data_IF_142993292016
#
_entry.id   IF_142993292016
#
_cell.length_a   1.000
_cell.length_b   1.000
_cell.length_c   1.000
_cell.angle_alpha   90.00
_cell.angle_beta   90.00
_cell.angle_gamma   90.00
#
_symmetry.space_group_name_H-M   'P 1'
#
loop_
_entity.id
_entity.type
_entity.pdbx_description
1 polymer ?
#
# COMPACT_ATOMS: atom_id res chain seq x y z
N UNK A 1 -5.77 -16.36 26.11
CA UNK A 1 -7.54 -15.80 26.08
C UNK A 1 -8.24 -16.45 25.78
N UNK A 2 -8.36 -16.21 24.70
CA UNK A 2 -9.62 -16.28 23.88
C UNK A 2 -9.50 -18.30 23.44
N UNK A 3 -8.60 -18.11 22.90
CA UNK A 3 -8.29 -19.59 22.48
C UNK A 3 -8.20 -20.35 23.83
N UNK A 4 -7.74 -20.31 25.09
CA UNK A 4 -7.89 -21.04 26.26
C UNK A 4 -9.86 -21.15 26.87
N UNK A 5 -10.65 -20.23 25.77
CA UNK A 5 -11.54 -20.55 26.72
C UNK A 5 -12.54 -21.11 25.65
N UNK A 6 -12.01 -21.98 25.29
CA UNK A 6 -12.13 -23.27 24.41
C UNK A 6 -12.97 -22.77 22.71
N UNK A 7 -12.62 -21.46 22.49
CA UNK A 7 -12.58 -21.02 20.86
C UNK A 7 -11.66 -21.48 20.37
N UNK A 8 -11.97 -21.74 18.75
CA UNK A 8 -10.55 -22.00 18.05
C UNK A 8 -10.54 -20.51 17.22
N UNK A 9 -9.72 -20.30 16.91
CA UNK A 9 -8.56 -18.84 15.99
C UNK A 9 -7.95 -19.46 14.89
N UNK A 10 -9.25 -18.60 14.08
CA UNK A 10 -8.22 -19.19 12.62
C UNK A 10 -7.34 -17.54 12.27
N UNK A 11 -6.58 -17.27 12.19
CA UNK A 11 -5.57 -15.52 11.95
C UNK A 11 -5.10 -16.09 10.33
N UNK A 12 -4.94 -15.00 9.58
CA UNK A 12 -4.55 -14.62 8.42
C UNK A 12 -3.01 -14.18 8.72
N UNK A 13 -1.89 -14.35 8.83
CA UNK A 13 -0.88 -13.13 9.42
C UNK A 13 0.06 -13.55 8.84
N UNK A 14 1.46 -12.39 8.80
CA UNK A 14 2.80 -12.22 7.64
C UNK A 14 3.70 -12.80 8.81
N UNK A 15 3.07 -11.93 10.20
CA UNK A 15 4.24 -11.26 11.21
C UNK A 15 5.23 -13.04 11.73
N UNK A 16 6.56 -12.93 11.96
CA UNK A 16 7.34 -14.23 12.65
C UNK A 16 7.02 -14.50 13.90
N UNK A 17 6.78 -13.63 14.77
CA UNK A 17 6.82 -14.69 15.90
C UNK A 17 4.73 -14.82 16.16
N UNK A 18 3.73 -14.18 15.41
CA UNK A 18 2.32 -14.62 15.69
C UNK A 18 2.66 -16.05 14.79
N UNK A 19 3.45 -16.30 14.01
CA UNK A 19 3.34 -17.56 13.15
C UNK A 19 4.21 -18.95 14.02
N UNK A 20 5.98 -18.24 14.23
CA UNK A 20 6.07 -19.03 15.19
C UNK A 20 5.16 -19.29 16.75
N UNK A 21 4.72 -18.87 17.19
CA UNK A 21 3.77 -19.22 18.18
C UNK A 21 2.47 -19.94 18.20
N UNK A 22 1.62 -20.08 17.02
CA UNK A 22 0.83 -20.68 16.42
C UNK A 22 0.94 -22.38 16.60
N UNK A 23 -0.17 -23.10 17.05
CA UNK A 23 -0.35 -24.46 17.15
C UNK A 23 -0.07 -25.17 16.01
N UNK A 24 -0.99 -24.50 14.98
CA UNK A 24 -0.90 -25.15 13.88
C UNK A 24 -0.58 -24.20 12.81
N UNK A 25 -0.14 -24.55 11.78
CA UNK A 25 -0.05 -23.52 10.46
C UNK A 25 -0.26 -24.15 9.42
N UNK A 26 -1.14 -23.62 8.53
CA UNK A 26 -1.25 -23.87 7.08
C UNK A 26 -0.56 -22.83 6.18
N UNK A 27 0.36 -23.12 5.28
CA UNK A 27 1.26 -22.60 4.25
C UNK A 27 0.52 -22.23 2.75
N UNK A 28 0.03 -21.42 2.37
CA UNK A 28 -0.33 -21.68 1.40
C UNK A 28 0.16 -21.08 -0.09
N UNK A 29 0.18 -21.51 -1.41
CA UNK A 29 1.12 -21.12 -2.21
C UNK A 29 1.26 -22.04 -3.66
N UNK A 30 2.13 -21.99 -4.50
CA UNK A 30 3.33 -21.55 -4.58
C UNK A 30 3.63 -20.74 -4.80
N UNK A 31 2.68 -19.43 -5.30
CA UNK A 31 2.81 -18.20 -5.63
C UNK A 31 1.36 -17.67 -5.13
N UNK A 32 1.16 -16.45 -5.80
CA UNK A 32 -0.49 -15.75 -5.77
C UNK A 32 -1.24 -15.82 -6.99
N UNK A 33 -2.60 -16.04 -6.87
CA UNK A 33 -3.45 -15.83 -7.60
C UNK A 33 -3.40 -17.18 -8.79
N UNK A 34 -3.72 -17.74 -9.54
CA UNK A 34 -3.47 -18.57 -10.60
C UNK A 34 -2.63 -19.98 -10.23
N UNK A 35 -1.35 -18.96 -9.98
CA UNK A 35 0.01 -20.08 -9.12
C UNK A 35 -0.37 -20.25 -7.96
N UNK A 36 -1.51 -19.90 -7.02
CA UNK A 36 -1.99 -20.10 -5.62
C UNK A 36 -2.77 -21.07 -5.52
N UNK A 37 -3.35 -21.02 -4.17
CA UNK A 37 -3.99 -22.15 -4.25
C UNK A 37 -4.30 -23.60 -3.32
N UNK A 38 -2.65 -24.08 -3.41
CA UNK A 38 -2.45 -24.83 -2.64
C UNK A 38 -2.08 -24.83 -1.63
N UNK A 39 -2.12 -26.07 -0.32
CA UNK A 39 -1.52 -25.97 0.26
C UNK A 39 -0.28 -26.57 0.42
N UNK A 40 0.70 -25.79 0.56
CA UNK A 40 2.26 -26.34 0.42
C UNK A 40 2.85 -26.85 1.60
N UNK A 41 2.26 -26.43 2.78
CA UNK A 41 2.68 -27.34 3.88
C UNK A 41 1.85 -27.41 5.11
N UNK A 42 1.42 -28.23 5.96
CA UNK A 42 0.54 -28.35 7.26
C UNK A 42 1.33 -28.65 8.47
N UNK A 43 0.97 -28.25 9.62
CA UNK A 43 1.54 -28.65 10.87
C UNK A 43 1.79 -27.62 11.83
N UNK A 44 2.65 -27.93 12.77
CA UNK A 44 3.31 -27.08 13.09
C UNK A 44 4.13 -26.35 12.60
N UNK A 45 4.51 -25.19 13.50
CA UNK A 45 5.94 -23.91 13.22
C UNK A 45 6.83 -25.16 12.65
N UNK A 46 7.71 -25.77 13.45
CA UNK A 46 8.48 -26.54 13.67
C UNK A 46 8.66 -27.64 12.42
N UNK A 47 7.10 -27.82 11.94
CA UNK A 47 7.21 -29.17 10.95
C UNK A 47 7.29 -28.72 9.40
N UNK A 48 6.73 -27.10 9.47
CA UNK A 48 6.51 -26.32 8.00
C UNK A 48 7.82 -26.04 7.79
N UNK A 49 8.61 -25.67 8.61
CA UNK A 49 10.07 -24.82 8.70
C UNK A 49 11.00 -25.80 8.06
N UNK A 50 11.06 -27.31 8.07
CA UNK A 50 11.54 -28.64 7.30
C UNK A 50 11.26 -28.50 5.98
N UNK A 51 9.77 -28.18 6.07
CA UNK A 51 9.38 -28.25 4.39
C UNK A 51 9.79 -27.49 3.29
N UNK A 52 10.53 -27.87 2.04
CA UNK A 52 10.96 -27.67 1.32
C UNK A 52 9.98 -26.81 0.07
N UNK A 53 8.64 -27.51 0.20
CA UNK A 53 7.57 -27.00 -0.56
C UNK A 53 7.42 -25.55 0.19
N UNK A 54 7.60 -25.24 1.15
CA UNK A 54 7.06 -24.13 2.40
C UNK A 54 8.11 -22.84 1.79
N UNK A 55 7.21 -22.02 1.08
CA UNK A 55 7.98 -20.72 1.07
C UNK A 55 8.21 -19.93 2.30
N UNK A 56 7.34 -20.17 3.10
CA UNK A 56 7.15 -19.16 4.32
C UNK A 56 7.98 -20.67 5.24
N UNK A 57 8.78 -21.68 4.80
CA UNK A 57 9.09 -22.78 5.96
C UNK A 57 10.87 -22.31 6.01
N UNK A 58 10.47 -21.81 4.47
CA UNK A 58 12.31 -21.53 3.95
C UNK A 58 12.65 -20.08 5.03
N UNK A 59 11.59 -19.25 4.54
CA UNK A 59 11.95 -18.16 5.42
C UNK A 59 12.32 -17.79 7.10
N UNK A 60 11.47 -18.77 7.94
CA UNK A 60 11.03 -19.17 9.25
C UNK A 60 12.41 -19.51 9.47
N UNK A 61 12.94 -20.87 8.73
CA UNK A 61 14.20 -21.23 8.60
C UNK A 61 15.81 -20.63 8.95
N UNK A 62 15.31 -19.55 8.02
CA UNK A 62 16.66 -18.58 7.57
C UNK A 62 17.46 -19.16 6.34
N UNK A 63 16.97 -19.71 5.92
CA UNK A 63 17.16 -20.81 4.18
C UNK A 63 17.20 -19.33 3.38
N UNK A 64 16.09 -18.84 3.65
CA UNK A 64 16.00 -17.21 2.56
C UNK A 64 15.88 -16.27 3.89
N UNK A 65 15.88 -14.69 3.57
CA UNK A 65 16.33 -13.88 4.22
C UNK A 65 16.31 -12.60 3.63
N UNK A 66 16.19 -11.91 4.00
CA UNK A 66 16.15 -10.07 3.93
C UNK A 66 17.66 -9.87 4.01
N UNK A 67 18.52 -9.65 2.88
CA UNK A 67 20.11 -9.24 3.32
C UNK A 67 19.56 -7.62 3.81
N UNK A 68 20.72 -7.13 4.34
CA UNK A 68 20.85 -6.01 5.26
C UNK A 68 21.90 -5.38 3.97
N UNK A 69 21.34 -4.15 3.31
CA UNK A 69 22.70 -3.24 2.64
C UNK A 69 23.78 -2.74 3.48
N UNK A 70 24.69 -3.34 2.92
CA UNK A 70 26.06 -3.18 3.32
C UNK A 70 26.58 -1.27 3.30
N UNK A 71 26.34 -0.99 2.16
CA UNK A 71 26.57 0.59 1.98
C UNK A 71 25.01 1.72 2.32
N UNK A 72 25.28 2.52 3.31
CA UNK A 72 23.88 3.37 3.45
C UNK A 72 24.15 4.60 3.29
N UNK A 73 23.12 5.06 2.54
CA UNK A 73 23.24 6.49 1.45
C UNK A 73 23.43 7.93 2.04
N UNK A 74 23.70 7.85 3.36
CA UNK A 74 23.96 8.84 4.54
C UNK A 74 25.41 9.45 4.99
N UNK A 75 26.20 8.48 4.12
CA UNK A 75 27.26 8.72 4.71
C UNK A 75 27.73 9.60 2.90
N UNK A 76 28.22 10.34 2.68
CA UNK A 76 28.23 11.52 1.88
C UNK A 76 30.19 11.38 1.76
N UNK A 77 30.55 10.89 0.58
CA UNK A 77 31.88 10.80 0.08
C UNK A 77 31.96 12.26 -1.06
N UNK A 78 31.16 12.63 -1.33
CA UNK A 78 31.25 13.57 -2.62
C UNK A 78 29.85 14.74 -1.90
N UNK A 79 28.92 14.79 -1.39
CA UNK A 79 28.16 16.25 -1.47
C UNK A 79 27.35 16.11 0.19
N UNK A 80 27.70 17.23 0.69
CA UNK A 80 26.83 17.44 2.00
C UNK A 80 25.42 17.01 1.79
N UNK A 81 24.76 16.53 2.96
CA UNK A 81 23.55 16.11 2.82
C UNK A 81 22.48 16.72 2.59
N UNK A 82 21.37 16.85 2.48
CA UNK A 82 20.32 17.96 2.27
C UNK A 82 18.95 17.61 3.19
N UNK A 83 18.58 18.46 4.19
CA UNK A 83 17.78 17.83 5.09
C UNK A 83 16.16 19.00 5.04
N UNK A 84 15.21 18.03 5.21
CA UNK A 84 13.80 18.47 5.55
C UNK A 84 14.16 18.97 7.03
N UNK A 85 13.94 19.94 7.89
CA UNK A 85 14.08 19.79 8.80
C UNK A 85 12.37 20.51 9.53
N UNK A 86 11.66 20.09 10.30
CA UNK A 86 10.55 20.20 11.30
C UNK A 86 10.89 20.72 12.55
N UNK A 87 10.67 21.76 13.00
CA UNK A 87 10.79 22.98 13.62
C UNK A 87 9.65 22.86 14.97
N UNK A 88 9.90 22.79 16.10
CA UNK A 88 8.77 22.76 17.24
C UNK A 88 7.29 21.86 17.09
N UNK A 89 7.51 20.86 17.00
CA UNK A 89 6.66 19.36 16.91
C UNK A 89 5.78 19.68 17.67
N UNK A 90 4.77 19.80 18.00
CA UNK A 90 3.83 19.79 19.06
C UNK A 90 2.38 19.37 18.37
N UNK A 91 2.22 18.76 17.72
CA UNK A 91 1.34 18.23 17.32
C UNK A 91 0.59 16.66 18.48
N UNK A 92 -0.42 16.76 18.91
CA UNK A 92 -0.95 15.65 20.25
C UNK A 92 0.54 15.55 21.11
N UNK A 93 0.49 14.37 21.24
CA UNK A 93 1.71 13.91 22.09
C UNK A 93 3.15 14.49 21.94
N UNK A 94 3.53 15.12 21.19
CA UNK A 94 4.52 15.64 20.70
C UNK A 94 5.17 16.96 21.67
N UNK A 95 6.16 16.68 22.08
CA UNK A 95 7.03 17.75 23.45
C UNK A 95 7.83 18.62 22.44
N UNK A 96 7.15 19.48 21.90
CA UNK A 96 7.93 20.79 21.26
C UNK A 96 9.42 20.37 20.38
N UNK A 97 9.26 19.32 19.93
CA UNK A 97 10.80 18.77 19.26
C UNK A 97 11.15 19.18 18.18
N UNK A 98 12.91 19.12 17.99
CA UNK A 98 13.34 19.32 16.00
C UNK A 98 13.35 17.79 15.67
N UNK A 99 13.42 17.70 14.18
CA UNK A 99 13.37 16.83 13.60
C UNK A 99 13.97 16.68 12.29
N UNK A 100 15.06 16.25 12.00
CA UNK A 100 15.93 16.45 10.37
C UNK A 100 15.45 15.34 9.72
N UNK A 101 15.05 15.45 8.61
CA UNK A 101 14.56 14.10 7.53
C UNK A 101 15.61 14.53 6.32
N UNK A 102 16.82 13.44 6.42
CA UNK A 102 17.97 13.37 5.25
C UNK A 102 17.29 13.21 3.65
N UNK A 103 17.55 13.99 2.38
CA UNK A 103 16.67 13.78 1.60
C UNK A 103 17.76 12.91 1.20
N UNK A 104 17.43 11.82 0.07
CA UNK A 104 18.27 10.77 -1.12
C UNK A 104 18.41 9.64 -0.23
N UNK A 105 17.92 9.73 1.14
CA UNK A 105 18.14 8.54 2.10
C UNK A 105 16.77 7.56 2.01
N UNK A 106 16.69 6.22 2.71
CA UNK A 106 15.29 6.03 2.59
C UNK A 106 15.30 5.61 4.10
N UNK A 107 14.57 6.98 4.71
CA UNK A 107 14.95 7.10 5.82
C UNK A 107 12.94 5.99 6.77
N UNK A 108 13.22 5.75 7.85
CA UNK A 108 12.40 5.00 8.99
C UNK A 108 11.66 5.40 10.32
N UNK A 109 10.94 6.13 10.17
CA UNK A 109 10.31 6.14 11.31
C UNK A 109 9.65 5.33 12.13
N UNK A 110 10.35 5.19 13.37
CA UNK A 110 9.67 3.76 14.35
C UNK A 110 9.73 4.52 15.36
N UNK A 111 8.84 3.46 16.53
CA UNK A 111 8.34 3.75 17.57
C UNK A 111 7.23 3.24 18.34
N UNK A 112 6.53 2.63 19.46
CA UNK A 112 5.44 2.03 19.89
C UNK A 112 4.07 2.67 19.22
N UNK A 113 3.56 2.02 19.47
CA UNK A 113 1.56 2.70 19.04
C UNK A 113 1.29 3.57 19.86
N UNK A 114 0.69 4.94 19.51
CA UNK A 114 1.04 6.03 19.95
C UNK A 114 1.62 7.12 20.71
N UNK A 115 3.67 6.53 19.98
CA UNK A 115 4.57 7.49 20.72
C UNK A 115 4.66 9.24 19.51
N UNK A 116 3.28 9.42 18.78
CA UNK A 116 3.04 10.12 17.68
C UNK A 116 4.21 10.14 16.73
N UNK A 117 4.12 9.02 15.51
CA UNK A 117 4.95 9.01 14.25
C UNK A 117 3.90 9.69 13.62
N UNK A 118 2.85 8.95 13.88
CA UNK A 118 1.69 9.56 12.77
C UNK A 118 1.42 11.03 12.96
N UNK A 119 1.42 11.67 13.62
CA UNK A 119 1.06 12.96 14.18
C UNK A 119 2.67 13.68 13.47
N UNK A 120 3.71 13.23 13.73
CA UNK A 120 4.50 13.61 13.10
C UNK A 120 4.92 13.70 11.71
N UNK A 121 4.39 12.61 10.81
CA UNK A 121 5.14 12.11 9.82
C UNK A 121 3.67 12.61 8.67
N UNK A 122 2.09 12.25 9.28
CA UNK A 122 1.29 12.11 8.42
C UNK A 122 0.32 13.57 8.58
N UNK A 123 0.59 14.03 9.90
CA UNK A 123 -0.19 15.46 10.29
C UNK A 123 0.89 16.53 10.34
N UNK A 124 2.23 16.67 10.61
CA UNK A 124 2.48 17.67 10.75
C UNK A 124 3.80 18.06 9.28
N UNK A 125 4.40 16.70 8.55
CA UNK A 125 5.09 17.44 8.10
C UNK A 125 4.30 16.87 6.07
N UNK A 126 3.54 15.31 6.29
CA UNK A 126 2.50 15.54 4.98
C UNK A 126 2.16 16.73 4.79
N UNK A 127 0.92 16.95 5.81
CA UNK A 127 0.11 17.95 5.55
C UNK A 127 0.41 19.25 5.05
N UNK A 128 1.73 19.63 5.95
CA UNK A 128 2.27 21.21 5.73
C UNK A 128 2.84 20.93 4.47
N UNK A 129 3.67 19.95 3.91
CA UNK A 129 4.41 20.11 2.57
C UNK A 129 2.89 19.95 1.67
N UNK A 130 2.26 19.69 1.39
CA UNK A 130 0.78 19.33 0.80
C UNK A 130 0.35 20.78 0.80
N UNK A 131 0.35 21.11 1.87
CA UNK A 131 -0.35 22.76 1.62
C UNK A 131 0.41 23.79 1.12
N UNK A 132 1.92 23.66 1.05
CA UNK A 132 3.17 24.28 0.79
C UNK A 132 3.16 24.28 -0.65
N UNK A 133 3.09 23.15 -1.03
CA UNK A 133 3.91 22.60 -2.58
C UNK A 133 2.50 22.40 -3.63
N UNK A 134 1.24 21.81 -2.93
CA UNK A 134 -0.05 21.34 -3.91
C UNK A 134 -0.83 22.14 -3.49
N UNK A 135 -0.58 23.31 -2.66
CA UNK A 135 -2.00 24.06 -2.35
C UNK A 135 -3.03 23.23 -1.85
N UNK A 136 -3.11 22.17 -1.38
CA UNK A 136 -4.08 21.29 -0.49
C UNK A 136 -4.58 21.88 0.80
N UNK A 137 -5.71 21.73 1.08
CA UNK A 137 -6.62 22.38 2.30
C UNK A 137 -6.73 21.11 3.12
N UNK A 138 -5.60 21.53 3.88
CA UNK A 138 -5.41 20.18 5.15
C UNK A 138 -5.77 20.76 6.09
N UNK A 139 -5.79 20.30 7.36
CA UNK A 139 -5.97 20.71 8.65
C UNK A 139 -4.85 21.36 9.09
N UNK A 140 -4.58 22.19 9.70
CA UNK A 140 -3.38 23.21 10.32
C UNK A 140 -3.05 22.30 11.34
N UNK A 141 -1.57 21.81 11.91
CA UNK A 141 -0.44 21.25 12.58
C UNK A 141 0.23 21.89 13.36
N UNK A 142 0.18 21.34 14.64
CA UNK A 142 1.22 22.24 15.90
C UNK A 142 2.52 22.34 15.33
N UNK A 143 3.28 23.27 14.75
CA UNK A 143 4.92 23.25 14.60
C UNK A 143 5.12 24.41 14.36
N UNK A 144 6.72 25.03 14.41
CA UNK A 144 6.94 26.41 14.28
C UNK A 144 7.14 26.63 13.01
N UNK A 145 7.73 25.33 11.92
CA UNK A 145 8.29 26.02 10.99
C UNK A 145 8.82 24.35 10.25
N UNK A 146 8.69 24.47 8.77
CA UNK A 146 9.48 23.04 8.30
C UNK A 146 10.67 24.17 7.36
N UNK A 147 11.80 23.57 7.44
CA UNK A 147 13.12 24.11 6.80
C UNK A 147 13.56 23.40 5.46
N UNK A 148 14.22 23.84 4.83
CA UNK A 148 14.79 23.51 3.48
C UNK A 148 13.59 22.21 2.27
N UNK A 149 12.94 23.01 2.03
CA UNK A 149 11.38 23.25 1.02
C UNK A 149 11.82 23.44 -0.20
N UNK A 150 13.31 23.88 -0.40
CA UNK A 150 13.85 24.56 -1.41
C UNK A 150 14.43 23.36 -2.40
N UNK A 151 14.80 21.94 -1.42
CA UNK A 151 15.20 21.18 -2.23
C UNK A 151 14.26 20.16 -2.58
N UNK A 152 12.77 20.13 -2.45
CA UNK A 152 11.92 19.40 -3.05
C UNK A 152 10.90 19.98 -3.90
N UNK A 153 10.20 19.82 -4.99
CA UNK A 153 9.48 20.22 -5.81
C UNK A 153 7.75 19.63 -5.42
N UNK A 154 7.99 18.52 -5.04
CA UNK A 154 6.41 17.55 -4.71
C UNK A 154 6.90 16.31 -3.60
N UNK A 155 5.51 16.53 -2.70
CA UNK A 155 5.37 15.36 -2.43
C UNK A 155 4.00 14.36 -2.05
N UNK A 156 4.62 13.63 -1.89
CA UNK A 156 3.49 12.15 -2.45
C UNK A 156 3.29 10.97 -1.29
N UNK A 157 2.33 11.05 -0.59
CA UNK A 157 1.77 9.88 0.04
C UNK A 157 1.31 8.80 -1.03
N UNK A 158 1.90 7.54 -0.03
CA UNK A 158 1.29 6.21 -0.79
C UNK A 158 0.18 5.53 0.75
N UNK A 159 -0.45 5.43 0.93
CA UNK A 159 -1.32 5.42 2.26
C UNK A 159 -2.00 3.74 1.57
N UNK A 160 -3.01 3.38 2.12
CA UNK A 160 -3.55 1.82 2.00
C UNK A 160 -5.16 2.19 1.94
N UNK A 161 -5.82 3.18 1.63
CA UNK A 161 -7.23 3.55 0.70
C UNK A 161 -7.20 2.96 -0.17
N UNK A 162 -8.74 2.34 -0.21
CA UNK A 162 -8.64 1.55 -1.44
C UNK A 162 -8.78 3.01 -2.55
N UNK A 163 -7.82 2.01 -3.94
CA UNK A 163 -7.72 2.51 -5.19
C UNK A 163 -9.04 3.37 -5.83
N UNK A 164 -9.55 3.27 -5.11
CA UNK A 164 -11.03 3.21 -5.71
C UNK A 164 -12.58 3.08 -4.71
N UNK A 165 -13.86 3.24 -4.98
CA UNK A 165 -14.99 2.56 -4.19
C UNK A 165 -15.56 2.16 -5.05
N UNK A 166 -15.51 1.89 -6.12
CA UNK A 166 -16.50 1.79 -7.27
C UNK A 166 -15.91 0.39 -8.10
N UNK A 167 -16.47 -0.60 -8.48
CA UNK A 167 -16.16 -1.72 -9.37
C UNK A 167 -15.85 -1.24 -10.86
N UNK A 168 -16.03 -0.03 -10.96
CA UNK A 168 -14.99 0.89 -12.21
C UNK A 168 -13.57 1.16 -12.08
N UNK A 169 -12.94 1.27 -11.00
CA UNK A 169 -11.82 1.13 -10.18
C UNK A 169 -11.28 0.08 -10.08
N UNK A 170 -10.08 -0.11 -11.24
CA UNK A 170 -9.20 -1.12 -11.26
C UNK A 170 -8.00 -0.99 -11.50
N UNK A 171 -6.69 -1.57 -11.53
CA UNK A 171 -5.15 -1.66 -11.68
C UNK A 171 -5.13 -0.78 -12.97
N UNK A 172 -6.19 -1.31 -13.96
CA UNK A 172 -5.33 -1.02 -15.31
C UNK A 172 -6.61 0.84 -15.31
N UNK A 173 -7.05 1.15 -14.77
CA UNK A 173 -7.56 2.41 -14.87
C UNK A 173 -6.89 3.07 -13.86
N UNK A 174 -6.53 2.87 -12.87
CA UNK A 174 -5.59 3.35 -11.99
C UNK A 174 -4.00 3.67 -12.16
N UNK A 175 -3.26 3.20 -13.24
CA UNK A 175 -2.40 2.72 -13.57
C UNK A 175 -2.25 4.25 -14.90
N UNK A 176 -3.48 3.94 -15.33
CA UNK A 176 -3.27 4.94 -16.88
C UNK A 176 -3.33 3.54 -17.92
N UNK A 177 -2.53 2.47 -17.64
CA UNK A 177 -2.65 1.91 -19.09
C UNK A 177 -4.05 1.36 -20.20
N UNK A 178 -5.29 1.72 -19.24
CA UNK A 178 -6.39 1.08 -19.76
C UNK A 178 -6.58 2.25 -20.86
N UNK A 179 -6.01 3.50 -20.73
CA UNK A 179 -6.27 4.51 -22.03
C UNK A 179 -5.44 4.19 -23.10
N UNK A 180 -4.18 4.05 -22.99
CA UNK A 180 -3.47 3.16 -24.03
C UNK A 180 -4.34 1.98 -24.67
N UNK A 181 -4.64 1.30 -23.90
CA UNK A 181 -5.77 0.70 -24.31
C UNK A 181 -6.88 0.52 -25.38
N UNK A 182 -7.43 1.73 -25.06
CA UNK A 182 -8.73 2.28 -25.35
C UNK A 182 -7.94 2.87 -26.91
N UNK A 183 -6.84 3.78 -26.89
CA UNK A 183 -6.44 3.82 -28.11
C UNK A 183 -5.61 3.01 -28.90
N UNK A 184 -5.54 1.91 -28.79
CA UNK A 184 -4.90 0.85 -29.25
C UNK A 184 -6.27 0.15 -30.21
N UNK A 185 -7.24 -0.18 -29.65
CA UNK A 185 -8.33 -0.58 -29.82
C UNK A 185 -9.07 0.22 -30.88
N UNK A 186 -8.87 1.57 -30.69
CA UNK A 186 -9.49 2.42 -32.13
C UNK A 186 -8.68 2.68 -32.92
N UNK A 187 -7.91 2.49 -33.21
CA UNK A 187 -6.38 2.38 -34.24
C UNK A 187 -6.87 0.90 -35.12
N UNK A 188 -7.55 -0.38 -34.65
CA UNK A 188 -7.88 -0.96 -35.56
C UNK A 188 -8.37 -0.99 -36.53
N UNK A 189 -8.17 -1.97 -37.69
CA UNK A 189 -9.05 -1.70 -38.83
C UNK A 189 -10.82 -2.07 -38.98
N UNK A 190 -11.10 -2.79 -38.33
CA UNK A 190 -12.44 -2.87 -37.93
C UNK A 190 -13.14 -1.84 -37.25
N UNK A 191 -12.59 -1.01 -36.45
CA UNK A 191 -12.78 -0.01 -35.41
C UNK A 191 -12.94 1.54 -36.62
N UNK A 192 -11.44 1.62 -37.31
CA UNK A 192 -11.79 2.72 -38.28
C UNK A 192 -12.84 2.29 -38.97
N UNK A 193 -13.27 1.77 -40.05
CA UNK A 193 -14.21 1.14 -40.64
C UNK A 193 -15.76 1.75 -40.09
N UNK A 194 -15.79 1.52 -38.39
CA UNK A 194 -17.02 1.70 -38.09
C UNK A 194 -16.59 2.88 -37.16
N UNK A 195 -15.82 4.03 -37.59
CA UNK A 195 -15.67 5.38 -37.12
C UNK A 195 -15.59 5.59 -34.99
N UNK A 196 -15.16 4.22 -34.97
CA UNK A 196 -15.37 4.02 -33.40
C UNK A 196 -14.12 4.22 -32.76
N UNK A 197 -14.53 5.79 -31.87
CA UNK A 197 -13.25 6.51 -31.31
C UNK A 197 -13.08 5.57 -29.62
N UNK A 198 -11.58 6.46 -29.33
CA UNK A 198 -11.09 5.42 -27.78
C UNK A 198 -12.54 5.61 -26.85
N UNK A 199 -13.06 6.47 -26.96
CA UNK A 199 -14.46 6.57 -25.99
C UNK A 199 -15.44 5.20 -26.25
N UNK A 200 -15.40 4.84 -27.38
CA UNK A 200 -16.44 3.47 -27.75
C UNK A 200 -15.54 1.94 -26.79
N UNK A 201 -14.23 2.08 -26.28
CA UNK A 201 -13.99 1.14 -25.85
C UNK A 201 -14.05 1.37 -23.91
N UNK A 202 -14.72 2.41 -23.49
CA UNK A 202 -14.48 2.39 -22.30
C UNK A 202 -15.66 1.90 -21.37
N UNK A 203 -15.47 1.16 -20.87
CA UNK A 203 -16.81 0.66 -19.89
C UNK A 203 -17.38 1.75 -18.98
N UNK A 204 -16.78 2.94 -18.32
CA UNK A 204 -17.25 3.97 -17.82
C UNK A 204 -17.80 5.37 -18.50
N UNK A 205 -17.74 5.06 -20.10
CA UNK A 205 -18.94 6.45 -20.28
C UNK A 205 -20.16 5.36 -21.04
N UNK A 206 -21.12 6.25 -21.51
CA UNK A 206 -21.88 5.68 -22.55
C UNK A 206 -21.69 5.15 -24.16
N UNK A 207 -22.00 4.51 -24.55
CA UNK A 207 -21.21 4.27 -25.92
C UNK A 207 -21.50 2.62 -26.17
N UNK A 208 -20.15 2.60 -25.38
CA UNK A 208 -19.81 0.70 -25.80
C UNK A 208 -19.78 0.07 -24.77
N UNK A 209 -20.19 0.86 -23.48
CA UNK A 209 -20.29 -0.59 -22.03
C UNK A 209 -21.55 -1.11 -22.34
N UNK A 210 -22.32 -1.86 -21.19
CA UNK A 210 -23.50 -2.75 -21.35
C UNK A 210 -24.38 -1.85 -20.62
N UNK A 211 -25.56 -0.87 -20.61
CA UNK A 211 -26.14 -0.68 -20.34
C UNK A 211 -26.67 -1.18 -18.84
N UNK A 212 -27.13 -2.09 -19.47
CA UNK A 212 -27.92 -3.05 -18.04
C UNK A 212 -27.29 -2.94 -16.94
N UNK A 213 -25.78 -2.85 -16.67
CA UNK A 213 -24.75 -2.87 -15.43
C UNK A 213 -24.05 -1.76 -15.63
N UNK A 214 -24.50 -0.35 -16.43
CA UNK A 214 -23.57 0.85 -16.44
C UNK A 214 -22.19 0.50 -16.66
N UNK A 215 -21.65 -0.86 -17.21
CA UNK A 215 -20.20 -1.17 -17.57
C UNK A 215 -19.60 -1.56 -16.15
N UNK A 216 -20.12 -1.99 -15.32
CA UNK A 216 -19.68 -2.27 -13.75
C UNK A 216 -19.62 -3.79 -13.97
N UNK A 217 -20.32 -4.70 -14.84
CA UNK A 217 -19.87 -5.86 -14.96
C UNK A 217 -20.23 -6.68 -14.15
N UNK A 218 -21.26 -6.40 -12.85
CA UNK A 218 -22.48 -6.62 -12.05
C UNK A 218 -23.14 -6.01 -11.45
N UNK A 219 -24.22 -6.59 -10.98
CA UNK A 219 -25.51 -5.59 -10.20
C UNK A 219 -25.39 -5.77 -8.69
N UNK A 220 -24.78 -4.40 -7.66
CA UNK A 220 -25.29 -4.60 -7.22
C UNK A 220 -26.48 -4.87 -5.63
N UNK A 221 -26.34 -5.54 -5.12
CA UNK A 221 -27.70 -6.38 -4.27
C UNK A 221 -27.86 -5.78 -2.88
N UNK A 222 -28.79 -4.87 -2.64
CA UNK A 222 -28.75 -4.22 -1.43
C UNK A 222 -29.66 -5.35 -0.35
N UNK A 223 -28.70 -5.43 0.72
CA UNK A 223 -29.27 -6.51 2.15
C UNK A 223 -29.27 -5.79 3.25
N UNK A 224 -30.29 -5.82 4.05
CA UNK A 224 -30.74 -5.27 4.79
C UNK A 224 -30.41 -5.86 6.52
N UNK A 225 -29.48 -6.78 6.12
CA UNK A 225 -28.77 -7.29 7.51
C UNK A 225 -27.93 -7.73 7.13
N UNK A 226 -27.44 -7.50 6.13
CA UNK A 226 -25.76 -8.33 5.61
C UNK A 226 -24.96 -7.78 4.95
N UNK A 227 -23.73 -7.39 4.66
CA UNK A 227 -23.20 -6.41 3.52
C UNK A 227 -23.70 -6.75 2.03
N UNK A 228 -24.02 -6.01 1.32
CA UNK A 228 -24.23 -5.93 -0.05
C UNK A 228 -23.40 -6.82 -0.86
N UNK A 229 -24.13 -7.41 -1.89
CA UNK A 229 -23.33 -8.56 -2.41
C UNK A 229 -23.74 -8.11 -4.07
#
# INVERSE_FOLDING_TARGET
RLRDLGNTLILVEHDREVIASADYLLDFGPGAGDRGGEITARGTPKQVMRSKASLTGQYLSGKKSIPVPTNRRIHPTVVKPLYLIVKGARQHNLRNIDVAFPLGAFVAVTGVSGSGKSSLVNEILYQTLARRLHRARTPAAAHDDILGLEHIDKVINVDQDPIGNSPLSNPATYTGVFDLMRELFARLPESKVRGWQPRRFSFTRPGGRCEACEGAGQKKIEMHFLPDV
#
